data_IF_854508828756
#
_entry.id   IF_854508828756
#
_cell.length_a   1.000
_cell.length_b   1.000
_cell.length_c   1.000
_cell.angle_alpha   90.00
_cell.angle_beta   90.00
_cell.angle_gamma   90.00
#
_symmetry.space_group_name_H-M   'P 1'
#
loop_
_entity.id
_entity.type
_entity.pdbx_description
1 polymer ?
#
# COMPACT_ATOMS: atom_id res chain seq x y z
N UNK A 1 -23.33 -1.19 8.04
CA UNK A 1 -22.75 -0.02 6.99
C UNK A 1 -24.51 0.54 6.31
N UNK A 2 -24.19 1.29 5.32
CA UNK A 2 -24.64 1.98 4.69
C UNK A 2 -24.71 1.70 3.34
N UNK A 3 -25.71 1.87 2.21
CA UNK A 3 -25.50 1.03 0.97
C UNK A 3 -24.26 2.24 0.20
N UNK A 4 -24.31 3.28 0.40
CA UNK A 4 -22.76 4.08 -0.08
C UNK A 4 -21.65 3.18 0.26
N UNK A 5 -21.71 2.80 2.23
CA UNK A 5 -20.60 2.23 2.52
C UNK A 5 -19.89 0.72 1.64
N UNK A 6 -21.07 -0.08 1.53
CA UNK A 6 -21.00 -1.45 0.73
C UNK A 6 -20.57 -0.83 -0.45
N UNK A 7 -21.07 -0.47 -1.52
CA UNK A 7 -20.79 0.27 -2.83
C UNK A 7 -19.05 0.59 -2.46
N UNK A 8 -18.82 1.39 -2.05
CA UNK A 8 -17.35 1.82 -1.44
C UNK A 8 -16.62 0.78 -1.40
N UNK A 9 -16.57 0.01 -0.36
CA UNK A 9 -16.02 -1.02 0.27
C UNK A 9 -16.03 -2.29 -1.21
N UNK A 10 -16.82 -2.37 -1.96
CA UNK A 10 -17.12 -3.59 -2.93
C UNK A 10 -16.20 -2.51 -4.29
N UNK A 11 -16.43 -1.26 -4.68
CA UNK A 11 -15.24 -0.24 -5.33
C UNK A 11 -14.21 -1.18 -5.31
N UNK A 12 -13.51 -0.77 -3.98
CA UNK A 12 -11.98 -0.69 -3.55
C UNK A 12 -11.20 -2.45 -3.44
N UNK A 13 -12.68 -3.50 -2.78
CA UNK A 13 -12.18 -4.60 -3.41
C UNK A 13 -12.03 -5.14 -5.04
N UNK A 14 -12.64 -4.52 -6.42
CA UNK A 14 -12.25 -4.45 -7.47
C UNK A 14 -10.93 -3.86 -7.33
N UNK A 15 -10.49 -2.79 -6.94
CA UNK A 15 -10.03 -2.54 -7.18
C UNK A 15 -8.10 -3.22 -6.61
N UNK A 16 -8.54 -3.49 -5.20
CA UNK A 16 -7.21 -4.67 -4.71
C UNK A 16 -7.55 -5.63 -5.39
N UNK A 17 -8.35 -6.41 -6.17
CA UNK A 17 -8.33 -7.78 -7.02
C UNK A 17 -7.46 -7.23 -8.07
N UNK A 18 -8.01 -6.04 -8.97
CA UNK A 18 -7.33 -5.92 -10.12
C UNK A 18 -5.76 -5.46 -10.18
N UNK A 19 -5.33 -4.39 -8.95
CA UNK A 19 -4.31 -4.22 -9.04
C UNK A 19 -3.42 -5.31 -8.57
N UNK A 20 -3.64 -6.64 -8.15
CA UNK A 20 -3.36 -7.82 -7.37
C UNK A 20 -2.83 -8.92 -8.79
N UNK A 21 -3.55 -8.68 -9.69
CA UNK A 21 -3.58 -9.03 -10.85
C UNK A 21 -2.85 -8.44 -11.68
N UNK A 22 -2.91 -7.46 -12.09
CA UNK A 22 -1.80 -5.98 -12.37
C UNK A 22 -0.38 -6.96 -12.18
N UNK A 23 -0.63 -6.83 -10.73
CA UNK A 23 0.97 -6.97 -10.13
C UNK A 23 1.76 -8.27 -10.89
N UNK A 24 0.85 -9.63 -10.62
CA UNK A 24 1.17 -11.06 -11.04
C UNK A 24 1.33 -10.79 -12.94
N UNK A 25 0.41 -10.20 -13.28
CA UNK A 25 1.14 -10.33 -14.60
C UNK A 25 2.11 -9.69 -15.16
N UNK A 26 2.48 -8.38 -14.70
CA UNK A 26 3.21 -7.66 -14.82
C UNK A 26 4.95 -8.03 -14.76
N UNK A 27 4.49 -8.62 -12.86
CA UNK A 27 5.95 -9.69 -12.63
C UNK A 27 6.42 -10.73 -13.31
N UNK A 28 5.20 -11.66 -13.82
CA UNK A 28 5.41 -12.77 -14.57
C UNK A 28 5.84 -12.14 -16.18
N UNK A 29 5.69 -11.35 -16.69
CA UNK A 29 5.96 -10.53 -17.98
C UNK A 29 7.49 -10.23 -18.05
N UNK A 30 7.60 -9.03 -16.91
CA UNK A 30 8.67 -8.78 -16.68
C UNK A 30 10.02 -9.18 -16.30
N UNK A 31 9.67 -10.30 -15.68
CA UNK A 31 10.56 -11.16 -14.69
C UNK A 31 11.28 -10.32 -13.31
N UNK A 32 10.20 -9.20 -12.75
CA UNK A 32 10.65 -8.63 -11.63
C UNK A 32 9.37 -8.49 -10.70
N UNK A 33 9.67 -8.88 -9.46
CA UNK A 33 8.44 -9.33 -8.48
C UNK A 33 8.51 -8.13 -7.48
N UNK A 34 9.04 -7.24 -7.62
CA UNK A 34 9.20 -6.13 -6.79
C UNK A 34 7.81 -5.09 -7.28
N UNK A 35 6.85 -5.60 -8.12
CA UNK A 35 5.50 -4.36 -8.97
C UNK A 35 4.68 -4.32 -7.42
N UNK A 36 4.81 -5.54 -6.07
CA UNK A 36 3.52 -5.11 -5.34
C UNK A 36 4.56 -4.06 -4.69
N UNK A 37 5.79 -3.65 -4.24
CA UNK A 37 6.05 -2.56 -3.56
C UNK A 37 6.16 -1.56 -4.11
N UNK A 38 6.38 -1.04 -5.28
CA UNK A 38 5.39 -0.21 -6.26
C UNK A 38 4.43 0.35 -5.75
N UNK A 39 3.38 -0.67 -5.27
CA UNK A 39 2.32 -0.13 -5.34
C UNK A 39 1.46 0.30 -3.65
N UNK A 40 2.59 -0.79 -2.97
CA UNK A 40 2.34 -0.44 -1.30
C UNK A 40 2.52 1.05 -0.98
N UNK A 41 3.21 1.61 -1.42
CA UNK A 41 2.96 3.29 -0.78
C UNK A 41 1.85 4.01 -1.74
N UNK A 42 1.16 3.66 -3.19
CA UNK A 42 0.25 4.59 -3.81
C UNK A 42 -0.83 3.92 -3.50
N UNK A 43 -1.09 2.66 -3.57
CA UNK A 43 -2.52 2.56 -3.49
C UNK A 43 -3.28 2.34 -2.43
N UNK A 44 -2.74 3.09 -1.22
CA UNK A 44 -3.43 3.33 0.18
C UNK A 44 -4.39 4.77 0.01
N UNK A 45 -3.28 5.56 -0.90
CA UNK A 45 -3.35 6.70 -0.86
C UNK A 45 -4.83 7.04 -2.22
N UNK A 46 -4.92 6.22 -2.87
CA UNK A 46 -6.43 5.72 -3.59
C UNK A 46 -7.37 5.41 -3.01
N UNK A 47 -6.76 4.37 -1.89
CA UNK A 47 -8.21 4.13 -1.21
C UNK A 47 -8.57 5.32 -0.26
N UNK A 48 -7.86 5.62 0.50
CA UNK A 48 -7.76 6.50 1.14
C UNK A 48 -9.07 7.67 1.03
N UNK A 49 -8.54 8.50 -0.48
CA UNK A 49 -9.10 9.36 -1.13
C UNK A 49 -9.99 8.83 -1.54
N UNK A 50 -10.88 7.56 -2.28
CA UNK A 50 -11.93 7.48 -2.47
C UNK A 50 -12.69 7.21 -1.42
N UNK A 51 -12.65 6.70 -0.40
CA UNK A 51 -13.86 6.64 0.96
C UNK A 51 -13.90 7.88 1.22
N UNK A 52 -13.04 8.95 1.57
CA UNK A 52 -13.26 10.48 1.87
C UNK A 52 -13.96 11.27 0.92
N UNK A 53 -14.17 10.74 -0.59
CA UNK A 53 -14.80 11.24 -1.78
C UNK A 53 -16.32 11.32 -1.72
N UNK A 54 -16.64 9.29 -0.97
CA UNK A 54 -17.43 9.02 -0.91
C UNK A 54 -18.69 9.03 0.41
N UNK A 55 -17.71 9.99 0.96
CA UNK A 55 -18.28 10.30 2.22
C UNK A 55 -18.42 11.94 2.44
N UNK A 56 -18.58 12.71 1.53
CA UNK A 56 -18.40 14.14 1.26
C UNK A 56 -17.18 15.13 2.20
N UNK A 57 -16.18 14.29 2.06
CA UNK A 57 -14.70 14.77 2.96
C UNK A 57 -15.18 14.89 3.76
N UNK A 58 -15.70 14.18 4.53
CA UNK A 58 -15.87 14.33 6.07
C UNK A 58 -14.48 15.13 7.05
N UNK A 59 -14.08 16.04 7.78
CA UNK A 59 -13.12 16.12 8.07
C UNK A 59 -12.00 15.37 8.50
N UNK A 60 -12.88 14.15 9.64
CA UNK A 60 -11.98 13.34 10.08
C UNK A 60 -11.27 12.45 8.87
N UNK A 61 -11.67 12.01 7.48
CA UNK A 61 -11.82 10.74 6.41
C UNK A 61 -10.42 12.02 5.85
N UNK A 62 -10.91 13.39 5.66
CA UNK A 62 -9.72 14.39 5.01
C UNK A 62 -8.65 14.10 5.49
N UNK A 63 -8.17 14.49 7.21
CA UNK A 63 -7.49 14.06 7.98
C UNK A 63 -6.79 12.81 7.22
N UNK A 64 -7.33 11.95 7.85
CA UNK A 64 -6.76 10.28 7.40
C UNK A 64 -6.34 10.71 6.33
N UNK A 65 -6.85 10.83 5.40
CA UNK A 65 -6.41 10.57 3.93
C UNK A 65 -5.01 11.30 3.76
N UNK A 66 -5.30 12.64 4.58
CA UNK A 66 -3.38 13.64 4.21
C UNK A 66 -2.82 12.99 4.99
N UNK A 67 -2.84 12.60 6.24
CA UNK A 67 -2.11 11.71 6.84
C UNK A 67 -1.26 10.40 6.09
N UNK A 68 -2.29 10.02 5.45
CA UNK A 68 -1.52 8.42 4.28
C UNK A 68 -1.61 9.34 2.98
N UNK A 69 -1.32 10.52 2.76
CA UNK A 69 -0.61 10.54 1.68
C UNK A 69 1.10 11.22 1.88
N UNK A 70 1.26 12.32 3.34
CA UNK A 70 2.11 12.19 3.17
C UNK A 70 3.24 11.09 3.83
N UNK A 71 2.87 9.71 4.44
CA UNK A 71 3.31 8.76 4.70
C UNK A 71 3.51 7.90 2.99
N UNK A 72 2.36 8.10 2.51
CA UNK A 72 2.45 7.37 1.03
C UNK A 72 3.83 7.76 0.11
N UNK A 73 3.90 9.11 0.16
CA UNK A 73 4.93 9.88 -0.42
C UNK A 73 6.34 10.25 0.00
N UNK A 74 6.56 9.88 1.43
CA UNK A 74 7.38 9.90 2.08
C UNK A 74 8.26 7.94 1.77
N UNK A 75 7.48 7.19 1.33
CA UNK A 75 7.72 6.00 1.18
C UNK A 75 7.91 5.41 0.06
N UNK A 76 7.36 6.54 -1.32
CA UNK A 76 7.34 6.40 -2.68
C UNK A 76 8.71 6.80 -2.60
N UNK A 77 9.16 8.26 -2.14
CA UNK A 77 10.64 8.68 -2.38
C UNK A 77 11.71 7.62 -2.00
N UNK A 78 11.50 6.99 -0.97
CA UNK A 78 12.63 6.44 -0.25
C UNK A 78 12.76 5.18 -1.34
N UNK A 79 11.66 4.55 -1.68
CA UNK A 79 11.81 3.26 -2.67
C UNK A 79 12.60 3.82 -3.92
N UNK A 80 12.16 5.58 -4.48
CA UNK A 80 12.35 5.68 -5.21
C UNK A 80 14.13 6.32 -5.64
N UNK A 81 14.68 6.50 -4.24
CA UNK A 81 15.95 6.70 -4.48
C UNK A 81 16.65 5.63 -4.11
N UNK A 82 15.75 4.36 -3.90
CA UNK A 82 16.79 2.73 -3.82
C UNK A 82 16.66 2.17 -5.60
N UNK A 83 16.33 3.24 -6.20
CA UNK A 83 15.73 2.59 -7.81
C UNK A 83 14.77 1.75 -8.17
N UNK A 84 13.88 2.02 -7.37
CA UNK A 84 13.09 0.96 -7.42
C UNK A 84 12.16 1.34 -8.46
N UNK A 85 12.09 2.70 -8.78
CA UNK A 85 11.66 2.79 -9.95
C UNK A 85 12.64 3.17 -11.08
N UNK A 86 11.96 2.96 -12.28
CA UNK A 86 12.56 3.41 -13.63
C UNK A 86 11.11 4.18 -14.49
N UNK A 87 11.90 5.00 -15.66
CA UNK A 87 11.13 5.29 -16.33
C UNK A 87 10.16 4.69 -17.12
N UNK A 88 10.30 2.83 -17.11
CA UNK A 88 9.61 2.14 -17.67
C UNK A 88 9.14 1.49 -16.45
N UNK A 89 7.87 1.77 -15.70
CA UNK A 89 7.12 0.74 -14.48
C UNK A 89 7.16 0.29 -14.34
N UNK A 90 7.40 -0.98 -15.00
CA UNK A 90 7.36 -2.23 -15.11
C UNK A 90 8.90 -2.67 -14.88
N UNK A 91 9.93 -1.80 -14.70
CA UNK A 91 11.43 -1.82 -14.65
C UNK A 91 11.75 -1.24 -12.66
N UNK A 92 12.99 -1.64 -12.72
CA UNK A 92 13.68 -0.84 -11.58
C UNK A 92 14.32 -2.51 -10.98
N UNK A 93 15.28 -1.79 -9.73
CA UNK A 93 15.47 -2.70 -9.02
C UNK A 93 14.91 -3.93 -8.91
N UNK A 94 15.11 -5.25 -8.50
CA UNK A 94 14.22 -6.44 -8.05
C UNK A 94 14.58 -6.12 -6.27
N UNK A 95 13.62 -6.07 -5.41
CA UNK A 95 14.04 -6.89 -3.77
C UNK A 95 15.45 -7.67 -4.05
N UNK A 96 16.39 -7.32 -3.52
CA UNK A 96 17.14 -9.08 -2.96
C UNK A 96 16.40 -9.63 -2.02
N UNK A 97 15.27 -9.89 -1.18
CA UNK A 97 14.63 -10.68 -0.54
C UNK A 97 14.11 -12.09 -1.37
N UNK A 98 13.26 -11.71 -2.89
CA UNK A 98 13.44 -12.61 -3.55
C UNK A 98 14.32 -13.33 -3.97
N UNK A 99 15.21 -13.06 -4.46
CA UNK A 99 16.55 -13.84 -4.49
C UNK A 99 16.49 -14.85 -3.50
N UNK A 100 16.74 -14.36 -2.29
CA UNK A 100 16.56 -15.34 -0.72
C UNK A 100 15.79 -16.18 -0.65
N UNK A 101 14.72 -15.72 -0.93
CA UNK A 101 13.67 -16.38 -0.44
C UNK A 101 13.50 -17.68 -1.79
N UNK A 102 14.44 -17.22 -3.29
CA UNK A 102 14.00 -18.46 -3.57
C UNK A 102 15.67 -19.35 -3.40
N UNK A 103 16.53 -18.94 -2.93
CA UNK A 103 17.58 -20.26 -2.38
C UNK A 103 17.62 -20.94 -1.35
N UNK A 104 16.24 -20.24 -0.40
CA UNK A 104 15.86 -20.73 1.49
C UNK A 104 14.87 -21.87 1.14
N UNK A 105 14.52 -21.57 -0.25
CA UNK A 105 13.05 -22.47 -0.31
C UNK A 105 13.50 -23.52 -1.57
N UNK A 106 14.24 -24.48 -1.87
CA UNK A 106 14.77 -24.94 -2.93
C UNK A 106 13.24 -26.05 -3.65
N UNK A 107 11.61 -25.78 -3.49
CA UNK A 107 10.47 -26.20 -4.18
C UNK A 107 9.87 -25.06 -4.42
N UNK A 108 10.72 -23.68 -4.29
CA UNK A 108 10.61 -22.74 -4.93
C UNK A 108 10.90 -22.41 -6.29
N UNK A 109 12.41 -23.27 -6.67
CA UNK A 109 12.80 -23.06 -7.85
C UNK A 109 12.52 -23.78 -9.33
N UNK A 110 11.41 -24.41 -9.13
CA UNK A 110 10.64 -24.77 -9.95
C UNK A 110 9.29 -22.90 -10.66
N UNK A 111 9.29 -22.97 -11.53
CA UNK A 111 8.62 -21.97 -12.20
C UNK A 111 6.97 -22.54 -12.01
N UNK A 112 6.56 -23.39 -11.98
CA UNK A 112 5.03 -23.40 -11.76
C UNK A 112 4.79 -23.13 -9.98
N UNK A 113 5.89 -23.54 -8.82
CA UNK A 113 5.18 -23.18 -7.96
C UNK A 113 5.92 -21.96 -7.62
N UNK A 114 6.74 -21.43 -8.05
CA UNK A 114 7.46 -20.03 -8.15
C UNK A 114 6.25 -18.80 -8.43
N UNK A 115 5.28 -19.24 -9.14
CA UNK A 115 4.20 -18.54 -10.09
C UNK A 115 3.11 -18.63 -9.12
N UNK A 116 2.79 -19.71 -8.50
CA UNK A 116 1.66 -19.80 -7.15
C UNK A 116 2.37 -19.10 -6.27
N UNK A 117 3.61 -19.19 -6.17
CA UNK A 117 4.41 -18.39 -4.57
C UNK A 117 4.00 -16.92 -4.78
N UNK A 118 4.33 -16.20 -6.32
CA UNK A 118 4.08 -15.10 -6.31
C UNK A 118 2.67 -14.52 -6.39
N UNK A 119 1.60 -15.43 -7.27
CA UNK A 119 0.14 -14.77 -7.31
C UNK A 119 -0.66 -14.50 -5.86
N UNK A 120 0.03 -15.76 -5.46
CA UNK A 120 -0.71 -15.97 -3.71
C UNK A 120 0.04 -15.11 -2.66
N UNK A 121 1.08 -15.24 -2.38
CA UNK A 121 1.97 -14.74 -1.22
C UNK A 121 2.49 -13.29 -1.85
N UNK A 122 3.14 -13.16 -3.01
CA UNK A 122 3.70 -11.76 -3.36
C UNK A 122 2.81 -10.46 -3.71
N UNK A 123 1.31 -11.20 -5.03
CA UNK A 123 0.68 -10.80 -5.15
C UNK A 123 -0.47 -10.44 -3.91
N UNK A 124 -1.48 -11.48 -4.27
CA UNK A 124 -2.91 -11.58 -3.15
C UNK A 124 -2.36 -11.08 -2.30
N UNK A 125 -1.86 -11.59 -1.23
CA UNK A 125 -1.43 -11.59 0.03
C UNK A 125 -1.20 -9.99 0.41
N UNK A 126 -0.32 -9.36 0.17
CA UNK A 126 0.28 -8.34 0.14
C UNK A 126 -0.40 -7.08 0.13
N UNK A 127 -1.20 -7.34 -1.36
CA UNK A 127 -2.38 -5.89 -1.60
C UNK A 127 -3.39 -6.32 -0.75
N UNK A 128 -3.43 -7.47 0.06
CA UNK A 128 -4.65 -7.59 0.59
C UNK A 128 -3.96 -7.34 2.46
N UNK A 129 -3.22 -7.36 2.56
CA UNK A 129 -2.88 -6.59 3.71
C UNK A 129 -2.67 -5.18 3.86
N UNK A 130 -2.13 -5.07 2.87
CA UNK A 130 -2.78 -3.26 2.10
C UNK A 130 -4.06 -3.21 2.18
N UNK A 131 -4.69 -3.73 1.44
CA UNK A 131 -6.33 -2.99 1.67
C UNK A 131 -6.98 -3.21 3.23
N UNK A 132 -6.28 -3.90 3.70
CA UNK A 132 -7.16 -4.60 5.22
C UNK A 132 -6.27 -3.29 5.78
N UNK A 133 -5.63 -2.57 6.31
CA UNK A 133 -5.18 -1.96 7.05
C UNK A 133 -5.67 -0.51 6.51
N UNK A 134 -5.89 -0.34 5.40
CA UNK A 134 -6.64 0.63 4.89
C UNK A 134 -8.38 0.82 5.43
N UNK A 135 -8.63 -0.41 5.78
CA UNK A 135 -10.16 -0.17 6.14
C UNK A 135 -10.73 0.81 7.65
N UNK A 136 -9.95 0.54 8.35
CA UNK A 136 -10.30 1.52 9.72
C UNK A 136 -10.85 2.88 9.64
N UNK A 137 -10.64 3.24 8.11
CA UNK A 137 -11.26 4.69 7.45
C UNK A 137 -12.86 4.38 7.68
N UNK A 138 -13.50 3.42 6.99
CA UNK A 138 -14.55 2.86 7.08
C UNK A 138 -15.62 3.34 8.40
N UNK A 139 -14.76 2.75 9.67
CA UNK A 139 -15.16 2.80 10.56
C UNK A 139 -14.92 4.18 11.18
N UNK A 140 -14.26 5.50 10.60
CA UNK A 140 -14.32 6.36 10.91
C UNK A 140 -14.99 7.63 10.10
N UNK A 141 -16.05 6.92 8.80
CA UNK A 141 -17.00 7.24 8.02
C UNK A 141 -18.29 7.02 8.83
N UNK A 142 -18.52 6.44 9.64
CA UNK A 142 -19.46 6.34 10.72
C UNK A 142 -19.55 7.52 11.74
N UNK A 143 -18.57 7.86 12.37
CA UNK A 143 -17.97 9.02 13.33
C UNK A 143 -18.84 10.30 12.47
N UNK A 144 -20.34 10.89 13.16
CA UNK A 144 -20.91 12.24 12.77
C UNK A 144 -20.45 13.31 13.16
N UNK A 145 -19.48 12.93 14.30
CA UNK A 145 -19.32 14.10 15.64
C UNK A 145 -18.05 14.46 14.80
N UNK A 146 -17.77 16.23 15.00
CA UNK A 146 -16.55 16.77 14.75
C UNK A 146 -15.46 16.68 15.12
N UNK A 147 -13.94 16.80 14.67
CA UNK A 147 -12.82 16.37 14.89
C UNK A 147 -12.81 17.30 16.34
N UNK A 148 -12.05 16.40 17.46
CA UNK A 148 -11.83 16.72 18.86
C UNK A 148 -10.29 16.04 19.21
N UNK A 149 -9.93 16.29 20.00
CA UNK A 149 -8.72 16.13 21.03
C UNK A 149 -8.25 15.32 20.58
N UNK A 150 -8.34 14.15 20.78
CA UNK A 150 -8.13 12.47 20.42
C UNK A 150 -7.75 12.58 18.99
N UNK A 151 -8.41 13.15 18.08
CA UNK A 151 -8.69 12.99 16.05
C UNK A 151 -6.63 13.92 16.38
N UNK A 152 -6.54 15.33 16.92
CA UNK A 152 -5.36 15.64 16.92
C UNK A 152 -4.32 15.26 17.43
N UNK A 153 -4.66 14.17 18.72
CA UNK A 153 -3.38 13.65 19.33
C UNK A 153 -2.86 12.74 18.47
N UNK A 154 -3.88 11.74 18.08
CA UNK A 154 -3.58 10.87 16.96
C UNK A 154 -2.59 11.40 15.80
N UNK A 155 -3.02 12.25 15.23
CA UNK A 155 -2.76 12.82 14.15
C UNK A 155 -1.10 13.30 14.18
N UNK A 156 -0.92 14.02 15.35
CA UNK A 156 0.22 14.55 15.26
C UNK A 156 0.85 13.09 15.92
N UNK A 157 1.34 12.16 16.37
CA UNK A 157 1.68 10.98 16.72
C UNK A 157 1.91 10.00 15.70
N UNK A 158 0.65 10.40 14.44
CA UNK A 158 1.25 9.81 13.46
C UNK A 158 2.27 10.21 12.51
N UNK A 159 2.28 11.94 12.47
CA UNK A 159 3.18 12.64 12.18
C UNK A 159 4.47 12.19 12.50
N UNK A 160 4.59 12.22 13.83
CA UNK A 160 5.95 12.07 14.66
C UNK A 160 6.57 10.62 14.24
N UNK A 161 5.97 9.55 14.23
CA UNK A 161 6.02 7.92 13.21
C UNK A 161 6.80 8.24 12.15
N UNK A 162 5.63 9.18 10.87
CA UNK A 162 6.84 9.73 9.81
C UNK A 162 8.55 10.22 9.69
N UNK A 163 8.09 11.59 10.97
CA UNK A 163 9.37 11.67 10.89
C UNK A 163 10.50 10.45 11.48
N UNK A 164 10.24 9.53 12.36
CA UNK A 164 11.23 8.76 12.87
C UNK A 164 11.19 7.81 12.00
N UNK A 165 10.63 7.43 11.22
CA UNK A 165 10.86 6.33 9.59
C UNK A 165 12.01 7.57 8.26
N UNK A 166 11.70 8.66 8.50
CA UNK A 166 12.46 9.11 7.93
C UNK A 166 13.35 9.12 8.25
N UNK A 167 14.07 9.70 9.55
CA UNK A 167 15.11 9.40 9.71
C UNK A 167 16.11 8.38 9.61
N UNK A 168 15.58 7.51 10.53
CA UNK A 168 15.62 5.77 10.36
C UNK A 168 16.09 5.02 8.55
N UNK A 169 15.02 5.68 8.05
CA UNK A 169 15.45 5.17 6.20
C UNK A 169 17.19 6.03 6.14
N UNK A 170 17.04 7.26 6.28
CA UNK A 170 18.41 8.48 6.00
C UNK A 170 19.45 7.39 6.72
N UNK A 171 19.19 7.44 7.80
CA UNK A 171 20.83 6.71 8.76
C UNK A 171 20.92 5.60 7.66
N UNK A 172 20.28 4.90 7.59
CA UNK A 172 20.01 3.04 6.61
C UNK A 172 20.64 3.29 4.99
N UNK A 173 20.71 4.56 4.90
CA UNK A 173 21.19 5.47 3.32
C UNK A 173 22.63 5.69 3.63
N UNK A 174 22.98 6.08 4.47
CA UNK A 174 24.53 6.81 4.67
C UNK A 174 25.24 5.49 4.73
#
# INVERSE_FOLDING_TARGET
FSEEQMNALVAMTKLYIGSSMYCFIVSELAKNYSQVDKFCSLIPIAYVWYFASAADYNDRMVLMAVLATIWGIRLTLNFARRGGFSIYFWRGEEDYRWIEVKKAMPFLSNRFTWGLFNLFFICLYQMGLIFLFSLPILAAWQGTEPLFWADYLVGGLMLLFIILETISDQQQYE
#
